data_IF_805337262580
#
_entry.id   IF_805337262580
#
_cell.length_a   1.000
_cell.length_b   1.000
_cell.length_c   1.000
_cell.angle_alpha   90.00
_cell.angle_beta   90.00
_cell.angle_gamma   90.00
#
_symmetry.space_group_name_H-M   'P 1'
#
loop_
_entity.id
_entity.type
_entity.pdbx_description
1 polymer ?
#
# COMPACT_ATOMS: atom_id res chain seq x y z
N UNK A 1 2.15 -0.16 0.68
CA UNK A 1 3.57 0.26 1.01
C UNK A 1 4.28 0.15 2.46
N UNK A 2 5.36 -0.30 2.76
CA UNK A 2 5.73 -0.71 4.13
C UNK A 2 6.83 -0.07 4.48
N UNK A 3 6.71 0.06 6.05
CA UNK A 3 8.21 0.61 6.80
C UNK A 3 8.93 -0.37 7.16
N UNK A 4 10.10 -0.20 7.53
CA UNK A 4 10.85 -1.18 8.43
C UNK A 4 11.46 -0.20 9.19
N UNK A 5 11.13 -0.28 10.81
CA UNK A 5 11.89 0.10 11.93
C UNK A 5 12.22 -1.22 12.61
N UNK A 6 13.03 -1.26 13.63
CA UNK A 6 13.31 -2.02 14.96
C UNK A 6 12.56 -2.18 15.61
N UNK A 7 12.45 -3.31 16.44
CA UNK A 7 11.05 -3.62 17.21
C UNK A 7 11.19 -2.67 18.51
N UNK A 8 12.03 -1.64 18.91
CA UNK A 8 12.04 -0.79 19.78
C UNK A 8 11.49 0.82 18.68
N UNK A 9 11.26 0.64 17.42
CA UNK A 9 10.36 1.36 16.98
C UNK A 9 11.34 2.76 16.13
N UNK A 10 12.54 2.07 15.88
CA UNK A 10 13.87 2.93 15.70
C UNK A 10 14.11 3.48 14.23
N UNK A 11 14.34 4.30 13.16
CA UNK A 11 14.55 4.21 11.97
C UNK A 11 15.41 3.47 11.79
N UNK A 12 15.51 2.50 10.76
CA UNK A 12 16.30 2.48 9.91
C UNK A 12 17.45 3.04 9.77
N UNK A 13 17.04 4.24 9.48
CA UNK A 13 18.26 4.82 8.67
C UNK A 13 18.96 5.80 10.29
N UNK A 14 19.02 5.57 11.34
CA UNK A 14 19.72 5.83 12.33
C UNK A 14 20.58 4.59 12.63
N UNK A 15 20.36 3.53 11.93
CA UNK A 15 21.65 2.45 12.35
C UNK A 15 22.39 2.48 11.27
N UNK A 16 24.14 2.38 11.12
CA UNK A 16 24.76 2.11 10.18
C UNK A 16 24.63 0.60 9.58
N UNK A 17 24.38 0.85 8.48
CA UNK A 17 24.37 -0.03 7.23
C UNK A 17 24.80 -2.03 7.64
N UNK A 18 26.03 -1.52 7.85
CA UNK A 18 26.55 -2.61 8.22
C UNK A 18 26.39 -3.42 10.25
N UNK A 19 24.97 -2.85 10.70
CA UNK A 19 25.09 -2.94 12.02
C UNK A 19 23.44 -3.82 11.64
N UNK A 20 22.87 -3.28 10.86
CA UNK A 20 21.40 -3.44 10.15
C UNK A 20 20.81 -4.83 10.10
N UNK A 21 22.26 -5.32 9.74
CA UNK A 21 21.96 -7.65 9.48
C UNK A 21 21.66 -8.30 11.05
N UNK A 22 22.16 -7.63 12.09
CA UNK A 22 22.13 -8.06 13.65
C UNK A 22 21.23 -7.05 14.05
N UNK A 23 20.47 -6.19 13.56
CA UNK A 23 19.07 -5.85 14.42
C UNK A 23 18.09 -6.53 13.93
N UNK A 24 17.00 -6.84 14.91
CA UNK A 24 15.86 -7.62 14.46
C UNK A 24 14.51 -6.67 13.91
N UNK A 25 14.04 -6.95 12.74
CA UNK A 25 13.40 -5.59 11.91
C UNK A 25 11.69 -6.21 12.09
N UNK A 26 10.84 -4.74 12.29
CA UNK A 26 9.48 -4.51 12.33
C UNK A 26 8.83 -4.09 11.37
N UNK A 27 8.59 -5.12 10.03
CA UNK A 27 8.33 -3.70 9.29
C UNK A 27 6.62 -3.68 9.01
N UNK A 28 6.04 -2.68 8.72
CA UNK A 28 5.24 -2.56 8.93
C UNK A 28 4.57 -1.88 7.57
N UNK A 29 2.62 -1.99 7.62
CA UNK A 29 2.08 -1.74 6.44
C UNK A 29 1.65 -0.29 6.54
N UNK A 30 2.18 0.44 6.00
CA UNK A 30 1.50 1.89 6.41
C UNK A 30 0.29 2.34 5.75
N UNK A 31 -0.13 2.09 4.15
CA UNK A 31 -1.02 1.99 3.39
C UNK A 31 -1.22 0.85 2.42
N UNK A 32 -2.56 0.80 1.69
CA UNK A 32 -2.39 0.09 0.61
C UNK A 32 -3.67 0.30 -0.15
N UNK A 33 -3.30 0.41 -1.41
CA UNK A 33 -4.14 1.31 -2.74
C UNK A 33 -4.46 0.15 -3.40
N UNK A 34 -6.02 -0.16 -3.80
CA UNK A 34 -6.38 -0.41 -5.32
C UNK A 34 -6.22 0.18 -6.30
N UNK A 35 -5.52 -0.09 -7.47
CA UNK A 35 -5.44 0.13 -8.40
C UNK A 35 -6.25 -0.45 -9.64
N UNK A 36 -6.52 0.52 -10.30
CA UNK A 36 -7.89 -0.18 -11.11
C UNK A 36 -8.19 0.08 -12.25
N UNK A 37 -7.57 -0.33 -13.24
CA UNK A 37 -7.69 0.06 -14.65
C UNK A 37 -9.07 0.13 -14.69
N UNK A 38 -8.89 1.02 -16.64
CA UNK A 38 -10.19 1.82 -16.91
C UNK A 38 -10.24 1.83 -18.40
N UNK A 39 -11.60 1.09 -19.13
CA UNK A 39 -11.57 1.24 -20.77
C UNK A 39 -10.41 0.06 -20.99
N UNK A 40 -10.21 -0.63 -20.73
CA UNK A 40 -9.70 -1.99 -20.98
C UNK A 40 -8.33 -1.93 -21.73
N UNK A 41 -7.62 -1.02 -21.31
CA UNK A 41 -6.65 -0.82 -21.46
C UNK A 41 -5.42 -1.62 -20.45
N UNK A 42 -4.78 -2.37 -20.74
CA UNK A 42 -3.71 -3.16 -20.47
C UNK A 42 -3.15 -2.11 -19.02
N UNK A 43 -2.96 -0.95 -18.71
CA UNK A 43 -2.84 -0.47 -17.41
C UNK A 43 -3.72 0.06 -16.60
N UNK A 44 -3.31 -0.36 -15.32
CA UNK A 44 -3.63 0.22 -14.06
C UNK A 44 -3.18 1.52 -13.83
N UNK A 45 -2.37 2.49 -14.28
CA UNK A 45 -1.51 3.19 -14.14
C UNK A 45 -2.52 4.47 -14.02
N UNK A 46 -2.70 5.60 -12.23
CA UNK A 46 -3.72 6.59 -11.92
C UNK A 46 -3.34 7.66 -13.19
N UNK A 47 -1.93 7.93 -13.56
CA UNK A 47 -1.43 8.50 -14.72
C UNK A 47 -1.75 8.49 -16.00
N UNK A 48 -2.48 6.88 -16.17
CA UNK A 48 -2.53 6.44 -17.87
C UNK A 48 -4.15 6.54 -17.94
N UNK A 49 -4.89 6.91 -16.72
CA UNK A 49 -6.54 7.25 -16.80
C UNK A 49 -7.18 6.31 -15.96
N UNK A 50 -6.27 5.60 -15.27
CA UNK A 50 -6.52 4.10 -14.25
C UNK A 50 -7.31 5.09 -13.14
N UNK A 51 -7.79 4.31 -12.35
CA UNK A 51 -8.42 4.94 -10.56
C UNK A 51 -7.80 4.49 -9.20
N UNK A 52 -8.06 4.73 -8.72
CA UNK A 52 -7.53 4.32 -7.13
C UNK A 52 -8.27 4.72 -6.25
N UNK A 53 -8.03 3.62 -4.94
CA UNK A 53 -9.16 3.66 -4.07
C UNK A 53 -8.42 3.31 -2.78
N UNK A 54 -8.39 3.61 -1.95
CA UNK A 54 -7.76 3.28 -0.57
C UNK A 54 -8.31 1.96 0.27
N UNK A 55 -7.54 0.91 0.51
CA UNK A 55 -7.66 -0.29 1.60
C UNK A 55 -7.13 -0.28 2.63
N UNK A 56 -8.03 -0.57 3.56
CA UNK A 56 -8.08 -0.47 4.86
C UNK A 56 -7.35 -2.05 4.86
N UNK A 57 -5.73 -1.02 5.67
CA UNK A 57 -4.56 -2.23 5.71
C UNK A 57 -4.94 -3.81 6.52
N UNK A 58 -5.98 -3.52 7.83
CA UNK A 58 -6.07 -4.50 8.61
C UNK A 58 -6.91 -5.71 7.70
N UNK A 59 -8.04 -5.05 7.20
CA UNK A 59 -9.35 -5.66 6.57
C UNK A 59 -9.00 -6.75 5.32
N UNK A 60 -8.26 -5.62 4.26
CA UNK A 60 -8.30 -5.57 2.89
C UNK A 60 -9.40 -5.11 2.25
N UNK A 61 -10.88 -4.63 2.89
CA UNK A 61 -11.31 -4.02 2.08
C UNK A 61 -11.18 -2.70 1.62
N UNK A 62 -11.54 -2.23 0.57
CA UNK A 62 -11.84 -1.10 0.34
C UNK A 62 -12.50 -0.26 0.68
N UNK A 63 -12.29 1.01 1.41
CA UNK A 63 -12.44 1.98 2.39
C UNK A 63 -13.42 2.99 1.81
N UNK A 64 -12.83 3.53 0.48
CA UNK A 64 -13.55 4.76 -0.09
C UNK A 64 -13.89 4.46 -1.29
N UNK A 65 -14.56 5.77 -1.84
CA UNK A 65 -14.64 5.55 -3.21
C UNK A 65 -12.86 5.20 -4.31
N UNK A 66 -13.31 5.51 -5.64
CA UNK A 66 -12.37 5.21 -6.28
C UNK A 66 -12.09 6.59 -6.71
N UNK A 67 -11.07 7.34 -7.00
CA UNK A 67 -10.92 8.28 -8.10
C UNK A 67 -9.75 8.82 -9.05
N UNK A 68 -9.99 9.05 -10.25
CA UNK A 68 -9.12 9.23 -11.66
C UNK A 68 -7.99 10.16 -11.25
N UNK A 69 -7.91 10.71 -12.13
CA UNK A 69 -6.22 11.60 -11.93
C UNK A 69 -7.24 12.97 -12.43
N UNK A 70 -8.62 13.09 -13.20
CA UNK A 70 -9.21 13.79 -13.42
C UNK A 70 -10.43 14.41 -12.40
N UNK A 71 -10.04 13.82 -11.15
CA UNK A 71 -10.87 14.29 -9.56
C UNK A 71 -11.99 13.60 -10.12
N UNK A 72 -12.59 12.66 -11.14
CA UNK A 72 -14.13 11.96 -11.11
C UNK A 72 -13.72 10.96 -10.13
N UNK A 73 -14.99 11.05 -9.40
CA UNK A 73 -15.25 9.73 -7.90
C UNK A 73 -16.49 8.66 -9.05
N UNK A 74 -15.75 7.60 -8.10
CA UNK A 74 -16.09 6.08 -8.99
C UNK A 74 -16.54 5.73 -7.87
N UNK A 75 -18.23 4.69 -7.62
CA UNK A 75 -18.76 3.90 -6.25
C UNK A 75 -18.61 2.82 -7.30
N UNK A 76 -19.24 2.86 -8.36
CA UNK A 76 -18.98 1.92 -9.05
C UNK A 76 -18.07 1.81 -10.43
N UNK A 77 -17.12 0.70 -11.12
CA UNK A 77 -16.41 0.79 -11.94
C UNK A 77 -17.41 0.53 -13.22
N UNK A 78 -16.63 2.16 -14.21
CA UNK A 78 -17.67 1.70 -15.40
C UNK A 78 -17.55 0.99 -16.18
N UNK A 79 -16.78 0.41 -16.65
CA UNK A 79 -16.91 -0.53 -17.29
C UNK A 79 -17.63 -2.02 -17.15
N UNK A 80 -17.64 -2.86 -16.02
CA UNK A 80 -18.07 -3.70 -15.33
C UNK A 80 -19.28 -3.33 -14.62
N UNK A 81 -19.86 -2.61 -14.12
CA UNK A 81 -20.44 -2.46 -12.91
C UNK A 81 -20.34 -2.89 -11.70
N UNK A 82 -19.02 -3.43 -11.18
CA UNK A 82 -18.90 -3.88 -10.18
C UNK A 82 -19.05 -2.80 -9.22
N UNK A 83 -19.41 -2.87 -7.96
CA UNK A 83 -19.16 -1.97 -6.50
C UNK A 83 -17.84 -2.06 -6.33
N UNK A 84 -16.99 -1.15 -6.55
CA UNK A 84 -15.56 -0.52 -5.98
C UNK A 84 -15.82 -0.86 -4.25
N UNK A 85 -15.96 0.22 -3.85
CA UNK A 85 -16.07 0.64 -2.16
C UNK A 85 -16.64 -0.68 -1.09
N UNK A 86 -16.18 -1.34 -0.14
CA UNK A 86 -16.80 -2.33 0.01
C UNK A 86 -16.27 -4.16 -0.25
N UNK A 87 -15.53 -3.83 -1.19
CA UNK A 87 -15.03 -4.90 -1.80
C UNK A 87 -14.04 -5.64 -1.22
N UNK A 88 -13.64 -6.27 -0.93
CA UNK A 88 -12.81 -7.53 -0.28
C UNK A 88 -12.22 -7.97 -0.99
N UNK A 89 -10.69 -7.97 -0.71
CA UNK A 89 -9.20 -8.64 -1.25
C UNK A 89 -9.07 -10.29 -0.98
N UNK A 90 -9.35 -11.48 -1.99
CA UNK A 90 -9.54 -12.15 -0.76
C UNK A 90 -7.36 -12.79 -0.81
N UNK A 91 -7.58 -13.37 -0.06
CA UNK A 91 -5.46 -14.17 0.42
C UNK A 91 -5.08 -12.80 1.04
N UNK A 92 -5.90 -11.66 1.49
CA UNK A 92 -5.10 -10.63 2.32
C UNK A 92 -4.06 -11.01 2.77
N UNK A 93 -4.63 -11.68 4.27
CA UNK A 93 -3.41 -11.90 4.86
C UNK A 93 -2.19 -12.73 4.47
N UNK A 94 -2.16 -13.02 3.48
CA UNK A 94 -1.13 -13.98 2.90
C UNK A 94 0.24 -12.78 1.79
N UNK A 95 -0.94 -11.77 1.55
CA UNK A 95 -0.60 -10.76 0.90
C UNK A 95 0.47 -9.77 1.64
N UNK A 96 -0.10 -9.51 2.74
CA UNK A 96 0.32 -9.10 4.05
C UNK A 96 1.48 -9.28 4.05
N UNK A 97 1.83 -10.80 4.99
CA UNK A 97 2.68 -11.75 5.26
C UNK A 97 4.09 -11.97 4.09
N UNK A 98 3.36 -11.71 2.98
CA UNK A 98 4.18 -11.59 1.59
C UNK A 98 5.29 -10.59 1.80
N UNK A 99 4.51 -9.35 1.86
CA UNK A 99 5.38 -8.04 1.87
C UNK A 99 5.81 -7.90 2.88
N UNK A 100 5.87 -7.98 4.53
CA UNK A 100 6.71 -8.18 5.47
C UNK A 100 8.09 -9.12 5.19
N UNK A 101 8.06 -10.71 5.04
CA UNK A 101 9.19 -11.29 4.41
C UNK A 101 9.86 -10.77 3.48
N UNK A 102 9.35 -10.22 2.44
CA UNK A 102 10.19 -9.38 1.30
C UNK A 102 10.83 -8.41 2.39
N UNK A 103 10.00 -7.50 3.07
CA UNK A 103 10.99 -6.68 3.63
C UNK A 103 12.44 -7.32 4.57
N UNK A 104 12.26 -8.82 4.78
CA UNK A 104 12.88 -8.96 5.81
C UNK A 104 14.38 -9.50 4.79
N UNK A 105 14.02 -9.74 3.71
CA UNK A 105 15.17 -10.09 2.39
C UNK A 105 15.92 -9.16 2.35
N UNK A 106 15.09 -8.14 2.38
CA UNK A 106 15.50 -6.60 1.64
C UNK A 106 15.93 -5.82 2.64
N UNK A 107 16.90 -6.28 3.54
CA UNK A 107 16.54 -5.24 5.29
C UNK A 107 17.58 -3.58 4.71
N UNK A 108 17.96 -3.49 3.63
CA UNK A 108 18.67 -1.94 3.49
C UNK A 108 17.37 -1.27 2.58
N UNK A 109 16.08 -2.24 2.27
CA UNK A 109 15.27 -1.15 2.17
C UNK A 109 14.29 -0.94 3.04
N UNK A 110 14.40 0.15 3.49
CA UNK A 110 13.59 0.54 4.75
C UNK A 110 12.28 1.08 4.43
N UNK A 111 12.12 1.48 3.59
CA UNK A 111 10.16 1.77 2.61
C UNK A 111 10.80 1.39 1.62
N UNK A 112 9.88 0.80 1.33
CA UNK A 112 9.24 -0.14 -0.03
C UNK A 112 7.64 0.05 -0.41
N UNK A 113 7.36 0.13 -2.01
CA UNK A 113 6.63 -0.02 -2.52
C UNK A 113 6.32 -1.37 -3.20
N UNK A 114 5.22 -2.44 -3.08
CA UNK A 114 4.61 -3.45 -3.68
C UNK A 114 3.59 -3.40 -4.21
N UNK A 115 4.02 -3.65 -5.67
CA UNK A 115 2.52 -4.26 -6.25
C UNK A 115 2.39 -5.50 -5.95
N UNK A 116 0.92 -5.84 -5.90
CA UNK A 116 0.82 -7.21 -5.67
C UNK A 116 -0.51 -7.48 -6.62
N UNK A 117 -0.57 -8.35 -7.28
CA UNK A 117 -1.50 -9.16 -8.04
C UNK A 117 -2.10 -10.14 -6.93
N UNK A 118 -3.18 -10.19 -7.37
CA UNK A 118 -4.32 -11.32 -6.24
C UNK A 118 -4.81 -12.39 -7.41
N UNK A 119 -4.59 -13.45 -7.69
CA UNK A 119 -4.77 -14.43 -8.18
C UNK A 119 -5.78 -15.52 -7.90
N UNK A 120 -6.30 -16.48 -8.98
CA UNK A 120 -7.37 -17.77 -8.02
C UNK A 120 -6.51 -18.12 -7.26
N UNK A 121 -4.89 -18.69 -7.47
CA UNK A 121 -3.96 -19.77 -6.70
C UNK A 121 -3.51 -18.82 -5.61
N UNK A 122 -3.85 -17.29 -5.01
CA UNK A 122 -3.24 -16.52 -4.09
C UNK A 122 -2.40 -15.10 -4.60
N UNK A 123 -1.76 -14.23 -3.82
CA UNK A 123 -1.31 -13.51 -3.98
C UNK A 123 0.25 -13.30 -4.89
N UNK A 124 0.89 -12.55 -5.93
CA UNK A 124 1.91 -12.44 -6.07
C UNK A 124 2.60 -11.04 -6.43
N UNK A 125 4.02 -10.68 -6.52
CA UNK A 125 4.65 -9.57 -6.62
C UNK A 125 4.45 -9.66 -8.24
N UNK A 126 4.27 -8.32 -8.43
CA UNK A 126 4.27 -8.02 -9.59
C UNK A 126 6.12 -6.59 -10.09
N UNK A 127 6.46 -6.24 -9.10
CA UNK A 127 7.24 -4.98 -8.37
C UNK A 127 7.41 -4.97 -6.84
N UNK A 128 8.62 -4.48 -7.05
CA UNK A 128 9.03 -3.85 -5.55
C UNK A 128 10.10 -2.24 -6.58
N UNK A 129 9.58 -1.61 -5.18
CA UNK A 129 10.08 -0.11 -5.84
C UNK A 129 10.75 0.78 -4.45
N UNK A 130 11.85 1.07 -4.44
CA UNK A 130 12.88 1.23 -3.23
C UNK A 130 11.84 3.11 -2.92
N UNK A 131 11.55 3.94 -3.97
CA UNK A 131 11.19 5.11 -3.84
C UNK A 131 9.25 5.06 -4.68
N UNK A 132 8.59 4.50 -3.57
CA UNK A 132 6.72 4.64 -3.91
C UNK A 132 6.57 5.97 -4.15
N UNK A 133 5.84 6.62 -5.66
CA UNK A 133 5.08 7.62 -5.32
C UNK A 133 4.37 7.90 -3.88
N UNK A 134 4.07 9.39 -4.16
CA UNK A 134 3.74 9.65 -2.93
C UNK A 134 1.96 10.59 -3.21
N UNK A 135 1.80 10.74 -4.82
CA UNK A 135 0.75 11.39 -5.21
C UNK A 135 -0.78 10.66 -4.68
N UNK A 136 -0.72 9.52 -4.44
CA UNK A 136 -2.05 8.77 -4.34
C UNK A 136 -2.50 8.84 -3.40
N UNK A 137 -1.28 8.84 -2.27
CA UNK A 137 -1.73 8.88 -0.57
C UNK A 137 -2.33 9.51 -0.26
N UNK A 138 -2.54 10.78 -0.40
CA UNK A 138 -2.92 11.95 0.21
C UNK A 138 -3.82 13.08 -0.89
N UNK A 139 -4.62 11.58 -1.18
CA UNK A 139 -5.36 12.63 -2.05
C UNK A 139 -6.96 13.04 -1.38
N UNK A 140 -7.35 14.06 -1.61
CA UNK A 140 -8.50 15.25 -0.59
C UNK A 140 -9.24 14.54 -0.32
N UNK A 141 -10.16 13.35 -1.20
CA UNK A 141 -10.68 12.38 -0.97
C UNK A 141 -11.00 11.60 -0.17
N UNK A 142 -9.55 11.56 -0.04
CA UNK A 142 -9.34 10.05 0.62
C UNK A 142 -9.00 10.24 2.25
N UNK A 143 -8.93 11.90 2.13
CA UNK A 143 -8.39 11.99 3.62
C UNK A 143 -9.21 13.53 3.67
N UNK A 144 -10.35 13.17 4.52
CA UNK A 144 -11.28 13.90 4.82
C UNK A 144 -11.01 14.65 5.95
N UNK A 145 -10.24 14.35 7.42
CA UNK A 145 -10.26 14.90 8.31
C UNK A 145 -8.76 15.60 8.07
N UNK A 146 -7.93 16.10 6.94
CA UNK A 146 -6.80 16.43 6.41
C UNK A 146 -5.62 16.65 7.12
N UNK A 147 -5.43 15.54 7.90
CA UNK A 147 -4.11 15.63 8.48
C UNK A 147 -3.40 14.58 8.09
N UNK A 148 -3.40 14.30 6.59
CA UNK A 148 -2.26 13.18 6.30
C UNK A 148 -1.93 12.01 6.78
N UNK A 149 -1.21 11.19 6.56
CA UNK A 149 -0.67 10.39 6.39
C UNK A 149 0.39 10.67 7.94
N UNK A 150 0.91 10.96 8.33
CA UNK A 150 1.71 11.47 9.37
C UNK A 150 1.60 10.43 10.68
N UNK A 151 0.52 10.34 11.19
CA UNK A 151 -0.11 9.56 11.97
C UNK A 151 0.34 7.97 11.85
N UNK A 152 0.58 7.44 10.26
CA UNK A 152 0.30 6.30 10.38
C UNK A 152 2.11 5.82 10.42
N UNK A 153 2.93 6.74 10.40
CA UNK A 153 4.19 6.48 10.12
C UNK A 153 4.74 6.78 11.94
N UNK A 154 3.87 6.96 13.06
CA UNK A 154 4.05 6.55 14.27
C UNK A 154 4.21 5.41 15.12
N UNK A 155 5.31 4.61 14.91
CA UNK A 155 6.19 3.40 14.96
C UNK A 155 6.53 3.72 16.60
N UNK A 156 6.18 4.75 17.20
CA UNK A 156 6.64 4.76 18.74
C UNK A 156 5.87 3.45 19.69
N UNK A 157 6.97 2.64 20.61
CA UNK A 157 5.74 2.31 21.79
C UNK A 157 4.80 2.28 22.42
N UNK A 158 3.09 1.88 22.03
CA UNK A 158 2.52 2.63 22.86
C UNK A 158 2.38 1.87 24.49
N UNK A 159 2.12 2.25 25.39
CA UNK A 159 1.98 2.28 26.37
C UNK A 159 0.79 1.20 26.67
#
# INVERSE_FOLDING_TARGET
MTVVTTKDGKSLLSIPKEERKNVELAPHIVCAYFRIGNNGKCVDNFNSGGMVAPVDEKTGIVSQLAIDKEKNVYEKHPVTGETIKGFKFPYWDEAICMCKKACQEVPEMGYAGWDVAFTPDGPLFVEGNEFPGHDIYQLPVHTPEKIGMMPKFDFSPKD
#
